data_IF_029019527632
#
_entry.id   IF_029019527632
#
_cell.length_a   1.000
_cell.length_b   1.000
_cell.length_c   1.000
_cell.angle_alpha   90.00
_cell.angle_beta   90.00
_cell.angle_gamma   90.00
#
_symmetry.space_group_name_H-M   'P 1'
#
loop_
_entity.id
_entity.type
_entity.pdbx_description
1 polymer ?
#
# COMPACT_ATOMS: atom_id res chain seq x y z
N UNK A 1 -8.89 18.56 11.02
CA UNK A 1 -8.95 16.76 11.22
C UNK A 1 -7.92 16.32 12.31
N UNK A 2 -8.85 15.24 12.96
CA UNK A 2 -8.23 14.64 14.13
C UNK A 2 -7.19 13.25 12.77
N UNK A 3 -6.14 12.73 13.76
CA UNK A 3 -5.24 11.58 13.38
C UNK A 3 -5.67 10.47 12.87
N UNK A 4 -7.17 10.31 13.43
CA UNK A 4 -7.80 8.91 13.12
C UNK A 4 -8.43 9.49 11.89
N UNK A 5 -9.06 10.53 11.82
CA UNK A 5 -9.88 10.67 10.30
C UNK A 5 -8.68 10.57 9.15
N UNK A 6 -7.53 11.29 9.52
CA UNK A 6 -6.40 11.11 8.63
C UNK A 6 -6.04 9.57 8.53
N UNK A 7 -6.16 8.41 9.20
CA UNK A 7 -5.92 7.78 8.93
C UNK A 7 -6.84 7.05 8.16
N UNK A 8 -8.09 7.31 8.61
CA UNK A 8 -9.06 6.86 7.29
C UNK A 8 -8.87 6.96 5.82
N UNK A 9 -8.52 8.43 6.17
CA UNK A 9 -8.33 9.03 4.35
C UNK A 9 -7.01 8.31 3.99
N UNK A 10 -5.91 8.06 5.53
CA UNK A 10 -4.88 7.13 4.08
C UNK A 10 -5.83 5.40 3.72
N UNK A 11 -6.14 4.80 4.65
CA UNK A 11 -6.82 3.75 4.46
C UNK A 11 -7.58 3.85 2.75
N UNK A 12 -8.46 4.53 3.22
CA UNK A 12 -9.34 4.88 1.59
C UNK A 12 -8.27 5.22 0.68
N UNK A 13 -7.63 5.98 0.25
CA UNK A 13 -6.86 6.43 -0.58
C UNK A 13 -6.16 4.73 -1.32
N UNK A 14 -5.59 3.81 -0.01
CA UNK A 14 -4.81 2.75 -0.13
C UNK A 14 -5.89 1.83 -0.89
N UNK A 15 -7.65 1.93 -0.93
CA UNK A 15 -8.46 0.80 -1.69
C UNK A 15 -8.08 0.88 -3.11
N UNK A 16 -8.42 1.46 -3.85
CA UNK A 16 -8.45 1.94 -5.19
C UNK A 16 -6.69 1.03 -5.90
N UNK A 17 -5.95 1.51 -4.90
CA UNK A 17 -4.40 1.14 -5.25
C UNK A 17 -4.61 -0.71 -5.11
N UNK A 18 -5.24 -1.10 -3.92
CA UNK A 18 -4.99 -2.36 -3.61
C UNK A 18 -5.80 -3.37 -4.93
N UNK A 19 -7.09 -2.97 -5.29
CA UNK A 19 -7.96 -3.56 -6.23
C UNK A 19 -7.54 -3.11 -7.53
N UNK A 20 -6.51 -2.07 -7.91
CA UNK A 20 -5.68 -2.16 -9.50
C UNK A 20 -4.64 -3.05 -8.98
N UNK A 21 -3.76 -3.39 -8.23
CA UNK A 21 -2.65 -4.20 -7.88
C UNK A 21 -3.46 -5.77 -8.11
N UNK A 22 -4.42 -5.92 -7.70
CA UNK A 22 -4.87 -7.24 -7.74
C UNK A 22 -5.61 -7.62 -9.20
N UNK A 23 -6.16 -6.42 -9.75
CA UNK A 23 -6.80 -6.57 -11.31
C UNK A 23 -4.98 -7.12 -11.76
N UNK A 24 -4.45 -6.06 -12.05
CA UNK A 24 -2.97 -6.48 -12.43
C UNK A 24 -2.31 -7.66 -12.38
N UNK A 25 -2.48 -8.45 -11.08
CA UNK A 25 -1.91 -9.81 -10.95
C UNK A 25 -3.12 -10.64 -11.73
N UNK A 26 -3.76 -10.01 -11.81
CA UNK A 26 -4.95 -11.53 -12.32
C UNK A 26 -4.86 -11.24 -13.55
N UNK A 27 -4.67 -10.24 -14.11
CA UNK A 27 -4.00 -10.00 -15.59
C UNK A 27 -2.78 -11.04 -16.25
N UNK A 28 -1.43 -10.57 -15.04
CA UNK A 28 -0.43 -11.09 -15.58
C UNK A 28 -0.53 -12.87 -15.34
N UNK A 29 -1.49 -13.62 -14.39
CA UNK A 29 -1.73 -14.76 -14.62
C UNK A 29 -2.45 -15.63 -15.87
N UNK A 30 -3.33 -14.25 -16.31
CA UNK A 30 -4.45 -14.99 -17.51
C UNK A 30 -3.38 -14.39 -19.10
N UNK A 31 -2.37 -13.98 -19.15
CA UNK A 31 -1.36 -13.58 -20.13
C UNK A 31 -0.47 -14.51 -20.83
N UNK A 32 -0.63 -14.78 -21.90
CA UNK A 32 0.67 -15.20 -22.43
C UNK A 32 1.89 -14.50 -23.33
N UNK A 33 1.50 -13.59 -23.48
CA UNK A 33 2.10 -12.30 -24.36
C UNK A 33 3.37 -12.06 -23.44
N UNK A 34 4.66 -12.24 -23.95
CA UNK A 34 5.66 -11.69 -23.47
C UNK A 34 5.89 -9.57 -23.20
N UNK A 35 5.20 -9.21 -23.97
CA UNK A 35 5.03 -7.88 -24.08
C UNK A 35 4.06 -7.36 -22.85
N UNK A 36 3.09 -8.00 -22.75
CA UNK A 36 1.83 -7.97 -21.93
C UNK A 36 2.59 -8.00 -20.40
N UNK A 37 3.18 -9.22 -20.27
CA UNK A 37 3.50 -9.23 -18.95
C UNK A 37 4.88 -8.61 -18.54
N UNK A 38 5.41 -7.94 -19.32
CA UNK A 38 6.72 -7.02 -19.51
C UNK A 38 5.81 -5.78 -19.26
N UNK A 39 4.73 -4.95 -19.26
CA UNK A 39 3.83 -3.77 -19.08
C UNK A 39 3.12 -4.10 -17.87
N UNK A 40 2.47 -5.27 -17.12
CA UNK A 40 1.88 -5.35 -16.07
C UNK A 40 2.73 -5.43 -15.19
N UNK A 41 4.08 -6.06 -14.97
CA UNK A 41 5.30 -6.12 -14.06
C UNK A 41 5.72 -4.93 -13.58
N UNK A 42 5.60 -3.96 -14.84
CA UNK A 42 6.50 -2.82 -14.42
C UNK A 42 5.48 -1.94 -13.84
N UNK A 43 3.51 -2.07 -14.63
CA UNK A 43 2.93 -1.37 -13.23
C UNK A 43 2.53 -1.60 -12.33
N UNK A 44 2.94 -3.35 -11.64
CA UNK A 44 3.00 -3.77 -10.34
C UNK A 44 3.83 -2.83 -9.88
N UNK A 45 5.49 -2.65 -10.11
CA UNK A 45 6.33 -2.11 -9.68
C UNK A 45 6.16 -0.85 -9.70
N UNK A 46 5.46 -0.07 -10.16
CA UNK A 46 5.26 1.12 -9.95
C UNK A 46 4.08 1.54 -9.06
N UNK A 47 3.15 1.03 -8.66
CA UNK A 47 1.85 0.55 -7.78
C UNK A 47 2.16 0.22 -5.97
N UNK A 48 3.16 -0.97 -6.50
CA UNK A 48 3.40 -0.95 -5.29
C UNK A 48 3.78 -0.21 -4.06
N UNK A 49 5.01 0.70 -4.07
CA UNK A 49 5.34 1.55 -3.16
C UNK A 49 4.63 2.00 -2.61
N UNK A 50 3.61 2.84 -3.68
CA UNK A 50 2.20 4.22 -3.23
C UNK A 50 1.40 3.20 -2.44
N UNK A 51 1.13 2.31 -2.68
CA UNK A 51 -0.10 1.16 -1.70
C UNK A 51 0.84 1.25 -0.27
N UNK A 52 1.93 0.31 -0.46
CA UNK A 52 3.17 0.61 0.79
C UNK A 52 3.05 1.80 1.74
N UNK A 53 2.82 3.00 0.76
CA UNK A 53 3.46 4.35 1.64
C UNK A 53 1.87 4.75 2.27
N UNK A 54 1.00 4.25 1.71
CA UNK A 54 -0.12 4.49 1.96
C UNK A 54 -0.69 3.75 3.22
N UNK A 55 -0.63 2.52 3.27
CA UNK A 55 -0.57 1.97 4.16
C UNK A 55 0.44 2.13 5.70
N UNK A 56 1.55 2.17 5.60
CA UNK A 56 2.07 2.74 6.17
C UNK A 56 1.91 4.45 6.89
N UNK A 57 1.36 4.79 6.10
CA UNK A 57 0.62 6.25 6.53
C UNK A 57 -0.30 6.27 7.71
N UNK A 58 -1.04 5.40 7.31
CA UNK A 58 -2.12 5.01 7.61
C UNK A 58 -2.04 4.61 9.36
N UNK A 59 -0.82 3.62 9.02
CA UNK A 59 -0.49 2.88 10.64
C UNK A 59 0.11 4.01 11.64
N UNK A 60 0.78 4.58 10.79
CA UNK A 60 1.69 5.87 11.46
C UNK A 60 0.74 6.60 12.41
N UNK A 61 -0.09 7.27 11.41
CA UNK A 61 -1.31 8.14 12.21
C UNK A 61 -2.32 7.76 12.83
N UNK A 62 -2.68 6.19 12.76
CA UNK A 62 -3.86 5.51 14.12
C UNK A 62 -2.99 5.19 14.90
N UNK A 63 -1.24 5.21 15.07
CA UNK A 63 -0.90 4.58 16.31
C UNK A 63 -0.04 5.81 16.83
N UNK A 64 -0.41 6.99 16.22
CA UNK A 64 0.89 8.28 16.60
C UNK A 64 1.31 8.70 18.32
N UNK A 65 -0.42 8.57 18.90
CA UNK A 65 -0.06 8.41 20.63
C UNK A 65 0.11 7.33 21.44
N UNK A 66 0.23 6.09 20.68
CA UNK A 66 0.32 4.94 21.39
C UNK A 66 1.79 4.49 21.42
N UNK A 67 2.29 4.86 23.02
CA UNK A 67 3.76 4.97 23.10
C UNK A 67 4.67 3.32 23.14
N UNK A 68 3.48 2.18 23.06
CA UNK A 68 3.86 0.54 23.10
C UNK A 68 3.89 0.80 21.43
N UNK A 69 3.48 1.44 20.78
CA UNK A 69 4.05 1.02 19.36
C UNK A 69 5.27 2.02 18.55
N UNK A 70 5.20 3.05 20.04
CA UNK A 70 6.32 3.37 19.25
C UNK A 70 7.82 2.76 19.50
N UNK A 71 7.15 2.25 21.18
CA UNK A 71 8.53 1.55 21.62
C UNK A 71 8.92 0.05 20.76
N UNK A 72 7.91 -0.38 19.92
CA UNK A 72 8.36 -1.66 19.38
C UNK A 72 8.87 -1.55 18.09
N UNK A 73 9.35 -2.15 17.12
CA UNK A 73 10.38 -2.82 16.84
C UNK A 73 11.37 -1.43 15.37
N UNK A 74 10.60 -0.55 15.55
CA UNK A 74 10.39 0.77 14.51
C UNK A 74 11.50 1.44 15.39
N UNK A 75 11.95 1.63 16.66
CA UNK A 75 13.15 2.11 17.30
C UNK A 75 14.65 1.08 17.97
N UNK A 76 13.77 -0.37 17.77
CA UNK A 76 14.78 -1.28 18.03
C UNK A 76 15.66 -1.83 17.25
N UNK A 77 16.90 -1.02 17.11
CA UNK A 77 17.78 -2.01 15.84
C UNK A 77 18.62 -2.63 16.59
#
# INVERSE_FOLDING_TARGET
>A
MTLEELSRCYEEAAVPLRNRLRELRFALAETGDPEEIWHIKRRIAELTPMLTQMNELAELTAHYYDRGYWRSEKYTL
#
